data_IF_551279592041
#
_entry.id   IF_551279592041
#
_cell.length_a   1.000
_cell.length_b   1.000
_cell.length_c   1.000
_cell.angle_alpha   90.00
_cell.angle_beta   90.00
_cell.angle_gamma   90.00
#
_symmetry.space_group_name_H-M   'P 1'
#
loop_
_entity.id
_entity.type
_entity.pdbx_description
1 polymer ?
#
# COMPACT_ATOMS: atom_id res chain seq x y z
N UNK A 1 4.43 -1.17 15.47
CA UNK A 1 3.90 -0.08 14.99
C UNK A 1 3.68 0.73 16.51
N UNK A 2 3.84 2.08 15.82
CA UNK A 2 3.58 3.23 17.53
C UNK A 2 2.18 2.82 17.76
N UNK A 3 2.34 2.66 18.96
CA UNK A 3 1.42 2.57 19.90
C UNK A 3 0.14 3.67 19.73
N UNK A 4 -1.34 3.53 19.09
CA UNK A 4 -1.97 4.14 18.74
C UNK A 4 -2.42 4.56 17.02
N UNK A 5 -1.74 3.82 15.97
CA UNK A 5 -1.90 3.71 14.47
C UNK A 5 -2.35 2.63 14.42
N UNK A 6 -3.26 2.23 14.10
CA UNK A 6 -4.12 0.96 13.11
C UNK A 6 -3.62 0.37 11.96
N UNK A 7 -3.52 -0.59 11.62
CA UNK A 7 -3.07 -0.82 10.13
C UNK A 7 -3.61 -0.39 8.87
N UNK A 8 -5.09 -0.50 9.25
CA UNK A 8 -5.70 0.44 8.25
C UNK A 8 -5.67 1.84 7.86
N UNK A 9 -5.23 3.29 9.25
CA UNK A 9 -4.71 4.26 9.03
C UNK A 9 -3.27 4.01 8.33
N UNK A 10 -2.68 3.44 8.39
CA UNK A 10 -1.19 3.49 7.76
C UNK A 10 -1.64 2.98 5.80
N UNK A 11 -2.31 2.23 6.34
CA UNK A 11 -2.33 1.92 4.34
C UNK A 11 -3.30 3.01 3.91
N UNK A 12 -4.60 4.07 4.62
CA UNK A 12 -4.75 5.29 3.82
C UNK A 12 -3.83 6.48 3.55
N UNK A 13 -3.25 6.47 5.01
CA UNK A 13 -2.20 7.56 4.71
C UNK A 13 -1.18 6.87 3.30
N UNK A 14 -0.75 5.91 3.22
CA UNK A 14 0.60 5.53 2.49
C UNK A 14 -0.20 5.49 1.32
N UNK A 15 -1.77 5.08 0.77
CA UNK A 15 -2.37 5.48 -0.47
C UNK A 15 -2.49 7.19 -0.49
N UNK A 16 -2.84 7.97 0.36
CA UNK A 16 -2.46 9.29 -0.31
C UNK A 16 -1.29 9.87 -0.31
N UNK A 17 -0.64 9.51 -0.04
CA UNK A 17 0.96 9.59 -0.08
C UNK A 17 1.15 9.05 -1.87
N UNK A 18 0.81 8.09 -1.91
CA UNK A 18 1.21 7.15 -3.48
C UNK A 18 0.36 7.35 -4.62
N UNK A 19 -0.80 7.95 -4.09
CA UNK A 19 -1.32 8.89 -5.38
C UNK A 19 -0.56 10.29 -5.95
N UNK A 20 0.04 11.01 -4.84
CA UNK A 20 1.21 11.79 -5.32
C UNK A 20 2.47 12.05 -6.16
N UNK A 21 2.08 10.34 -6.34
CA UNK A 21 3.68 10.12 -7.03
C UNK A 21 2.68 9.75 -8.45
N UNK A 22 3.43 10.01 -9.97
CA UNK A 22 2.75 9.60 -11.33
C UNK A 22 2.66 8.11 -11.46
N UNK A 23 2.65 7.25 -10.56
CA UNK A 23 2.67 5.68 -10.53
C UNK A 23 1.07 5.35 -10.92
N UNK A 24 0.26 6.80 -11.07
CA UNK A 24 -1.02 6.10 -11.68
C UNK A 24 -2.13 5.29 -10.66
N UNK A 25 -1.71 5.54 -9.41
CA UNK A 25 -2.12 4.66 -8.15
C UNK A 25 -3.79 5.26 -7.99
N UNK A 26 -4.24 4.27 -7.89
CA UNK A 26 -6.41 4.26 -7.77
C UNK A 26 -6.49 4.09 -6.88
N UNK A 27 -5.94 3.06 -5.74
CA UNK A 27 -6.40 3.07 -4.44
C UNK A 27 -5.67 1.48 -3.77
N UNK A 28 -5.35 1.53 -2.51
CA UNK A 28 -4.92 0.73 -1.76
C UNK A 28 -5.99 -0.02 -1.09
N UNK A 29 -6.28 -1.30 -1.01
CA UNK A 29 -7.23 -2.11 -0.47
C UNK A 29 -6.99 -2.79 0.70
N UNK A 30 -6.63 -2.96 1.67
CA UNK A 30 -6.23 -4.24 2.48
C UNK A 30 -7.33 -4.88 2.98
N UNK A 31 -6.86 -5.96 2.75
CA UNK A 31 -7.90 -7.21 2.12
C UNK A 31 -7.94 -7.74 3.49
N UNK A 32 -6.73 -8.51 4.08
CA UNK A 32 -6.87 -9.28 5.51
C UNK A 32 -5.62 -8.46 6.08
N UNK A 33 -5.06 -8.67 7.71
CA UNK A 33 -4.47 -8.19 8.30
C UNK A 33 -3.15 -8.39 7.93
N UNK A 34 -2.48 -8.93 6.77
CA UNK A 34 -1.44 -9.31 5.98
C UNK A 34 -1.29 -8.74 4.76
N UNK A 35 -2.04 -8.70 3.60
CA UNK A 35 -2.32 -8.40 2.01
C UNK A 35 -3.02 -7.06 2.12
N UNK A 36 -1.94 -6.25 1.08
CA UNK A 36 -2.87 -5.38 0.76
C UNK A 36 -3.16 -5.21 -0.98
N UNK A 37 -4.17 -4.62 -1.17
CA UNK A 37 -4.52 -4.94 -2.85
C UNK A 37 -4.31 -3.41 -3.71
N UNK A 38 -2.79 -3.43 -4.23
CA UNK A 38 -3.01 -1.61 -4.79
C UNK A 38 -3.96 -1.86 -6.48
N UNK A 39 -4.18 -0.97 -6.73
CA UNK A 39 -5.26 -0.92 -7.97
C UNK A 39 -4.46 0.37 -8.44
N UNK A 40 -4.42 0.11 -9.39
CA UNK A 40 -3.94 0.91 -11.08
C UNK A 40 -4.98 1.57 -11.54
N UNK A 41 -4.80 2.76 -12.24
CA UNK A 41 -5.95 3.54 -13.00
C UNK A 41 -6.01 2.57 -14.48
N UNK A 42 -4.99 2.11 -14.80
CA UNK A 42 -4.92 1.31 -16.14
C UNK A 42 -5.91 -0.37 -15.73
N UNK A 43 -6.29 -0.76 -14.37
CA UNK A 43 -7.16 -2.16 -14.01
C UNK A 43 -5.98 -2.82 -13.81
N UNK A 44 -4.81 -2.81 -13.74
CA UNK A 44 -3.44 -3.77 -12.75
C UNK A 44 -3.80 -3.36 -12.09
N UNK A 45 -3.77 -4.85 -11.10
CA UNK A 45 -3.94 -5.48 -9.40
C UNK A 45 -2.17 -5.76 -9.15
N UNK A 46 -2.19 -5.68 -7.89
CA UNK A 46 -0.96 -6.21 -7.72
C UNK A 46 -1.45 -6.34 -5.64
N UNK A 47 -1.35 -7.64 -5.15
CA UNK A 47 -0.79 -7.89 -4.27
C UNK A 47 0.31 -8.33 -3.39
N UNK A 48 0.55 -7.25 -2.53
CA UNK A 48 1.50 -7.43 -1.52
C UNK A 48 1.10 -8.03 -0.20
N UNK A 49 2.46 -8.65 0.28
CA UNK A 49 2.33 -9.04 1.69
C UNK A 49 2.56 -8.44 2.55
N UNK A 50 2.24 -8.04 3.68
CA UNK A 50 2.78 -6.95 4.34
C UNK A 50 2.71 -7.54 5.76
N UNK A 51 3.10 -9.27 6.05
CA UNK A 51 2.73 -9.97 7.47
C UNK A 51 4.12 -9.27 8.66
N UNK A 52 5.20 -9.15 7.97
CA UNK A 52 6.69 -8.88 8.86
C UNK A 52 6.74 -7.38 9.08
N UNK A 53 6.55 -6.41 8.09
CA UNK A 53 6.96 -5.40 7.81
C UNK A 53 5.35 -4.32 7.34
N UNK A 54 4.30 -3.67 7.76
CA UNK A 54 3.76 -3.19 6.67
C UNK A 54 3.60 -2.12 6.50
N UNK A 55 4.73 -1.04 7.00
CA UNK A 55 4.88 0.27 6.13
C UNK A 55 6.18 0.21 5.21
N UNK A 56 7.10 -0.49 5.59
CA UNK A 56 8.41 -0.88 4.38
C UNK A 56 8.17 -1.60 2.97
N UNK A 57 6.59 -2.61 3.69
CA UNK A 57 7.20 -3.47 2.21
C UNK A 57 6.28 -2.95 1.31
N UNK A 58 5.13 -2.24 1.55
CA UNK A 58 4.62 -1.57 0.09
C UNK A 58 5.48 -0.47 -0.60
N UNK A 59 6.36 0.58 0.42
CA UNK A 59 6.59 1.46 0.13
C UNK A 59 7.85 0.71 -0.85
N UNK A 60 8.58 -0.35 -0.70
CA UNK A 60 9.56 -1.00 -1.57
C UNK A 60 9.11 -1.87 -2.51
N UNK A 61 7.94 -2.43 -2.79
CA UNK A 61 7.46 -3.05 -3.95
C UNK A 61 6.71 -2.38 -4.53
N UNK A 62 6.02 -0.80 -4.36
CA UNK A 62 5.98 0.30 -5.29
C UNK A 62 7.66 0.63 -5.87
N UNK A 63 8.58 1.08 -5.06
CA UNK A 63 10.25 1.70 -5.72
C UNK A 63 10.66 0.07 -6.50
N UNK A 64 10.87 -1.04 -6.49
CA UNK A 64 11.18 -1.81 -7.03
C UNK A 64 10.86 -1.67 -8.28
N UNK A 65 9.62 -1.13 -9.26
CA UNK A 65 9.06 -1.26 -10.25
C UNK A 65 8.88 0.43 -10.92
N UNK A 66 10.20 1.37 -10.76
CA UNK A 66 9.71 2.72 -10.46
C UNK A 66 11.39 2.47 -11.23
#
# INVERSE_FOLDING_TARGET
MKTGVSKAELIKSLEATLKLTREKIACLDLRDENTVVIYFEGGYTRVINIACNSGIAIIRDVCKYI
#
